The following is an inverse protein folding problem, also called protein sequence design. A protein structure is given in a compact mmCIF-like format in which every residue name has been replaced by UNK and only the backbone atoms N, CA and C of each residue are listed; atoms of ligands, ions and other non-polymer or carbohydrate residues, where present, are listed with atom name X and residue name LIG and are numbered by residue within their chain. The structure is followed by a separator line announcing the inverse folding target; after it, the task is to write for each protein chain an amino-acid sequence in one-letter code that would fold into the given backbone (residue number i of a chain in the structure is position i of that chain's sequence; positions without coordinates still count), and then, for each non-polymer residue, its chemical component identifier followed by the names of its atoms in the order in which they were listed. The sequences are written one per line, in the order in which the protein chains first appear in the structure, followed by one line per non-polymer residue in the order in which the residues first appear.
data_IF_487710359405
#
_entry.id   IF_487710359405
#
_cell.length_a   1.000
_cell.length_b   1.000
_cell.length_c   1.000
_cell.angle_alpha   90.00
_cell.angle_beta   90.00
_cell.angle_gamma   90.00
#
_symmetry.space_group_name_H-M   'P 1'
#
loop_
_entity.id
_entity.type
_entity.pdbx_description
1 polymer ?
#
# COMPACT_ATOMS: atom_id res chain seq x y z
N UNK A 1 -0.31 22.21 -16.47
CA UNK A 1 -0.92 20.90 -16.30
C UNK A 1 -1.43 20.36 -15.03
N UNK A 2 -2.40 20.37 -15.12
CA UNK A 2 -3.11 19.66 -13.43
C UNK A 2 -2.31 18.01 -13.28
N UNK A 3 -1.46 17.55 -12.89
CA UNK A 3 -0.83 16.24 -13.11
C UNK A 3 -1.81 15.63 -11.84
N UNK A 4 -3.17 15.07 -12.31
CA UNK A 4 -3.68 14.27 -11.57
C UNK A 4 -2.60 13.07 -10.92
N UNK A 5 -3.27 13.14 -9.53
CA UNK A 5 -2.29 12.35 -8.79
C UNK A 5 -2.88 11.25 -8.63
N UNK A 6 -2.56 10.60 -9.50
CA UNK A 6 -3.06 8.76 -9.68
C UNK A 6 -2.49 7.95 -9.06
N UNK A 7 -3.76 7.19 -7.83
CA UNK A 7 -3.03 6.77 -7.22
C UNK A 7 -2.75 5.44 -7.89
N UNK A 8 -1.47 4.55 -6.87
CA UNK A 8 -0.91 3.63 -7.94
C UNK A 8 -0.63 2.10 -6.99
N UNK A 9 -1.29 1.22 -7.66
CA UNK A 9 -1.60 -0.59 -7.02
C UNK A 9 0.00 -0.98 -7.08
N UNK A 10 0.29 -1.21 -5.41
CA UNK A 10 1.71 -1.52 -5.19
C UNK A 10 1.20 -2.43 -3.96
N UNK A 11 2.53 -3.74 -4.52
CA UNK A 11 2.75 -4.24 -3.13
C UNK A 11 3.51 -3.50 -1.98
N UNK A 12 3.75 -3.68 -0.48
CA UNK A 12 4.88 -3.08 0.22
C UNK A 12 5.81 -3.30 0.14
N UNK A 13 6.26 -4.69 -0.19
CA UNK A 13 7.46 -4.37 -0.94
C UNK A 13 8.13 -3.23 -2.03
N UNK A 14 7.45 -3.42 -2.90
CA UNK A 14 7.36 -2.05 -3.49
C UNK A 14 7.56 -0.82 -3.39
N UNK A 15 6.46 -0.25 -2.05
CA UNK A 15 6.51 0.55 -1.83
C UNK A 15 7.57 0.91 -0.84
N UNK A 16 7.80 0.10 -0.11
CA UNK A 16 9.02 0.08 0.73
C UNK A 16 10.75 0.17 -0.28
N UNK A 17 10.37 -0.48 -1.50
CA UNK A 17 11.87 -0.64 -2.06
C UNK A 17 11.93 1.17 -2.98
N UNK A 18 11.18 1.86 -2.75
CA UNK A 18 10.73 3.29 -3.22
C UNK A 18 11.71 4.04 -2.73
N UNK A 19 12.35 5.16 -4.21
CA UNK A 19 13.34 6.06 -3.44
C UNK A 19 12.62 7.48 -3.22
N UNK A 20 13.40 8.03 -2.62
CA UNK A 20 12.81 9.39 -2.34
C UNK A 20 13.30 10.06 -3.41
N UNK A 21 12.48 11.59 -4.16
CA UNK A 21 13.06 12.15 -4.82
C UNK A 21 13.28 13.39 -4.29
N UNK A 22 14.70 13.94 -4.34
CA UNK A 22 15.78 14.84 -3.69
C UNK A 22 14.81 16.32 -3.47
N UNK A 23 13.90 16.65 -4.42
CA UNK A 23 12.93 17.62 -4.31
C UNK A 23 12.28 17.83 -3.99
N UNK A 24 11.44 16.38 -2.79
CA UNK A 24 10.42 16.41 -2.24
C UNK A 24 10.40 15.25 -0.93
N UNK A 25 9.79 15.50 0.01
CA UNK A 25 9.94 14.64 1.43
C UNK A 25 8.55 13.50 1.64
N UNK A 26 7.61 13.96 0.19
CA UNK A 26 6.51 13.23 -0.10
C UNK A 26 6.19 12.31 -0.81
N UNK A 27 7.03 12.51 -1.94
CA UNK A 27 7.94 11.92 -3.63
C UNK A 27 8.40 10.70 -3.73
N UNK A 28 7.61 9.60 -3.86
CA UNK A 28 8.90 8.05 -4.18
C UNK A 28 8.95 7.63 -5.82
N UNK A 29 9.68 7.44 -5.69
CA UNK A 29 9.91 6.49 -7.36
C UNK A 29 10.67 5.36 -7.29
N UNK A 30 9.51 4.60 -8.36
CA UNK A 30 9.94 3.06 -8.14
C UNK A 30 9.77 2.25 -9.33
N UNK A 31 10.95 2.04 -9.90
CA UNK A 31 11.37 1.95 -11.54
C UNK A 31 11.02 2.96 -12.55
N UNK A 32 11.53 4.02 -11.94
CA UNK A 32 11.02 4.96 -13.22
C UNK A 32 9.60 5.62 -12.74
N UNK A 33 8.59 5.42 -12.09
CA UNK A 33 7.11 5.71 -12.02
C UNK A 33 7.27 6.62 -10.79
N UNK A 34 6.77 7.79 -10.50
CA UNK A 34 6.16 8.89 -9.68
C UNK A 34 4.94 7.68 -8.71
N UNK A 35 5.35 7.98 -7.61
CA UNK A 35 4.55 8.00 -6.17
C UNK A 35 3.96 8.95 -5.14
N UNK A 36 3.18 9.72 -5.75
CA UNK A 36 2.54 10.37 -5.01
C UNK A 36 1.50 9.87 -3.94
N UNK A 37 0.38 8.89 -4.14
CA UNK A 37 -0.60 8.28 -3.73
C UNK A 37 -0.37 6.81 -3.91
N UNK A 38 -0.08 5.94 -2.79
CA UNK A 38 -0.40 5.19 -2.77
C UNK A 38 -1.61 4.07 -2.68
N UNK A 39 -2.06 2.93 -3.20
CA UNK A 39 -3.21 2.24 -3.09
C UNK A 39 -2.34 1.07 -2.87
N UNK A 40 -2.73 0.72 -1.90
CA UNK A 40 -2.23 -0.93 -1.21
C UNK A 40 -3.48 -1.23 -0.67
N UNK A 41 -3.97 -2.55 -1.53
CA UNK A 41 -4.97 -3.26 -0.70
C UNK A 41 -4.38 -4.68 0.01
N UNK A 42 -5.02 -4.90 0.97
CA UNK A 42 -4.20 -5.59 1.77
C UNK A 42 -4.82 -6.82 2.61
N UNK A 43 -4.41 -8.26 2.07
CA UNK A 43 -4.87 -9.37 2.42
C UNK A 43 -5.79 -9.70 4.15
N UNK A 44 -6.35 -11.41 4.66
CA UNK A 44 -6.55 -11.65 5.49
C UNK A 44 -6.51 -13.43 5.45
N UNK A 45 -5.47 -13.99 6.01
CA UNK A 45 -5.80 -15.03 6.51
C UNK A 45 -4.73 -15.03 8.02
N UNK A 46 -5.56 -15.72 9.08
CA UNK A 46 -5.54 -16.31 10.30
C UNK A 46 -6.08 -17.36 10.35
N UNK A 47 -5.31 -18.67 10.67
CA UNK A 47 -5.80 -20.00 10.74
C UNK A 47 -5.56 -19.90 11.99
N UNK A 48 -6.01 -19.70 13.29
CA UNK A 48 -6.13 -20.61 14.22
C UNK A 48 -6.08 -22.41 13.84
N UNK A 49 -5.26 -22.50 13.44
CA UNK A 49 -5.10 -24.31 13.91
C UNK A 49 -3.53 -25.22 13.40
N UNK A 50 -3.08 -25.94 14.07
CA UNK A 50 -1.40 -26.80 14.39
C UNK A 50 -1.87 -27.22 12.91
N UNK A 51 -1.20 -27.21 12.82
CA UNK A 51 -0.54 -27.99 11.14
C UNK A 51 -1.23 -28.01 10.01
N UNK A 52 -0.64 -26.96 9.67
CA UNK A 52 -0.45 -27.02 7.59
C UNK A 52 0.45 -26.07 7.29
N UNK A 53 1.24 -26.30 6.16
CA UNK A 53 2.59 -25.60 5.25
C UNK A 53 2.15 -24.29 4.57
N UNK A 54 2.66 -23.53 4.08
CA UNK A 54 3.05 -22.11 3.34
C UNK A 54 2.00 -22.20 2.92
N UNK A 55 1.51 -20.28 2.73
CA UNK A 55 1.80 -19.40 1.66
C UNK A 55 1.21 -18.11 2.26
N UNK A 56 1.85 -17.08 1.59
CA UNK A 56 1.56 -15.48 1.66
C UNK A 56 0.27 -14.57 1.32
N UNK A 57 0.26 -13.53 1.92
CA UNK A 57 -0.78 -12.28 1.80
C UNK A 57 -0.34 -11.75 2.92
N UNK A 58 -1.08 -10.35 3.42
CA UNK A 58 -0.79 -10.21 4.34
C UNK A 58 -2.46 -8.81 5.26
N UNK A 59 -2.30 -8.85 6.64
CA UNK A 59 -3.04 -8.49 7.25
C UNK A 59 -3.04 -7.11 8.71
N UNK A 60 -4.30 -6.86 8.82
CA UNK A 60 -4.20 -6.06 10.02
C UNK A 60 -3.46 -6.80 11.20
N UNK A 61 -2.06 -6.88 11.48
CA UNK A 61 -1.43 -7.72 11.88
C UNK A 61 -0.54 -7.03 13.37
N UNK A 62 -0.86 -5.61 13.63
CA UNK A 62 -1.03 -4.59 14.92
C UNK A 62 -1.98 -3.81 14.50
N UNK A 63 -2.50 -3.51 16.12
CA UNK A 63 -3.23 -2.32 15.90
C UNK A 63 -2.85 -1.28 17.49
N UNK A 64 -2.28 -0.22 16.99
CA UNK A 64 -2.25 0.71 17.75
C UNK A 64 -2.47 2.16 17.50
N UNK A 65 -4.25 2.22 18.27
CA UNK A 65 -4.33 3.60 17.95
C UNK A 65 -3.89 4.67 17.93
N UNK A 66 -3.85 5.78 16.99
CA UNK A 66 -4.35 6.11 15.83
C UNK A 66 -3.78 5.43 14.53
N UNK A 67 -2.76 4.00 14.45
CA UNK A 67 -1.99 3.23 13.73
C UNK A 67 -2.48 1.90 13.78
N UNK A 68 -2.42 1.62 12.82
CA UNK A 68 -2.78 -0.34 12.53
C UNK A 68 -1.32 -0.51 11.44
N UNK A 69 -0.53 -1.71 11.62
CA UNK A 69 0.26 -2.73 10.94
C UNK A 69 -0.47 -3.82 9.89
N UNK A 70 -0.10 -3.26 8.87
CA UNK A 70 -0.39 -4.11 7.51
C UNK A 70 0.70 -5.03 6.69
N UNK A 71 0.37 -6.23 6.57
CA UNK A 71 1.33 -7.21 6.04
C UNK A 71 1.37 -7.69 4.79
N UNK A 72 0.85 -7.36 3.79
CA UNK A 72 0.42 -7.92 2.08
C UNK A 72 1.21 -9.39 1.77
N UNK A 73 1.97 -9.90 2.39
CA UNK A 73 3.31 -11.06 2.30
C UNK A 73 3.97 -10.72 1.35
N UNK A 74 4.08 -9.70 0.98
CA UNK A 74 5.71 -9.03 1.17
C UNK A 74 6.50 -8.22 2.03
N UNK A 75 5.49 -7.21 2.56
CA UNK A 75 6.15 -6.47 4.02
C UNK A 75 5.56 -6.34 4.57
N UNK A 76 5.55 -5.58 5.73
CA UNK A 76 4.82 -4.94 6.60
C UNK A 76 4.75 -3.42 6.50
N UNK A 77 4.21 -2.41 6.24
CA UNK A 77 3.73 -1.51 6.42
C UNK A 77 2.50 0.06 7.56
N UNK A 78 3.19 0.84 8.45
CA UNK A 78 2.66 1.24 9.19
C UNK A 78 1.38 2.47 8.63
N UNK A 79 -0.19 2.16 8.93
CA UNK A 79 -0.92 2.96 8.45
C UNK A 79 -1.58 3.79 9.52
N UNK A 80 -1.58 5.41 9.58
CA UNK A 80 -2.02 6.41 10.06
C UNK A 80 -3.27 6.84 9.94
N UNK A 81 -4.34 6.55 10.39
CA UNK A 81 -5.69 6.57 10.55
C UNK A 81 -6.31 8.21 11.37
N UNK A 82 -5.23 9.14 11.91
CA UNK A 82 -5.68 10.12 12.90
C UNK A 82 -6.33 11.04 12.09
N UNK A 83 -6.36 11.20 10.66
CA UNK A 83 -7.48 12.33 10.29
C UNK A 83 -8.55 11.44 9.89
N UNK A 84 -8.30 10.24 9.51
CA UNK A 84 -9.77 9.08 9.30
C UNK A 84 -10.86 9.19 10.91
N UNK A 85 -10.04 8.94 12.17
CA UNK A 85 -10.87 8.72 13.22
C UNK A 85 -11.54 10.41 13.73
N UNK A 86 -11.13 11.35 13.02
CA UNK A 86 -11.56 13.10 13.14
C UNK A 86 -12.59 13.22 13.10
N UNK A 87 -12.58 12.57 11.51
CA UNK A 87 -13.56 12.85 10.43
C UNK A 87 -15.10 11.29 10.75
N UNK A 88 -14.41 10.50 11.15
CA UNK A 88 -15.44 9.21 11.52
C UNK A 88 -15.32 8.38 12.83
N UNK A 89 -15.61 8.86 13.76
CA UNK A 89 -15.14 8.10 15.11
C UNK A 89 -15.66 7.03 15.52
N UNK A 90 -16.43 6.43 14.37
CA UNK A 90 -17.24 5.22 14.58
C UNK A 90 -15.92 4.37 13.60
N UNK A 91 -14.86 4.65 13.09
CA UNK A 91 -14.41 3.69 12.58
C UNK A 91 -14.04 2.82 13.60
N UNK A 92 -13.64 1.59 13.14
CA UNK A 92 -12.68 0.51 14.06
C UNK A 92 -12.07 -0.42 12.83
N UNK A 93 -10.83 -0.65 13.21
CA UNK A 93 -10.10 -1.62 12.54
C UNK A 93 -9.74 -2.24 13.45
N UNK A 94 -9.96 -3.83 13.19
CA UNK A 94 -9.21 -5.18 14.25
C UNK A 94 -8.33 -5.77 13.58
N UNK A 95 -7.61 -6.44 14.43
CA UNK A 95 -6.77 -7.44 14.25
C UNK A 95 -7.20 -8.28 13.34
N UNK A 96 -6.87 -8.82 11.91
CA UNK A 96 -7.00 -9.50 11.34
C UNK A 96 -8.11 -9.53 10.15
N UNK A 97 -8.47 -8.40 10.05
CA UNK A 97 -9.13 -7.60 8.94
C UNK A 97 -8.75 -8.10 7.19
N UNK A 98 -9.58 -7.98 5.88
CA UNK A 98 -9.26 -7.56 5.08
C UNK A 98 -9.42 -6.51 4.92
N UNK A 99 -8.23 -5.26 4.59
CA UNK A 99 -8.88 -4.01 3.92
C UNK A 99 -7.70 -3.40 3.11
N UNK A 100 -8.89 -2.69 2.12
CA UNK A 100 -8.14 -1.76 1.39
C UNK A 100 -7.72 -0.42 1.88
N UNK A 101 -6.53 0.09 1.21
CA UNK A 101 -6.02 1.67 2.24
C UNK A 101 -5.66 1.80 0.69
N UNK A 102 -6.30 3.17 0.57
CA UNK A 102 -5.50 4.67 0.41
C UNK A 102 -5.42 5.85 0.85
N UNK A 103 -3.83 6.26 0.40
CA UNK A 103 -3.48 7.37 1.10
C UNK A 103 -2.07 7.76 0.56
N UNK A 104 -1.53 9.30 0.54
CA UNK A 104 -0.34 9.77 0.55
C UNK A 104 0.80 8.97 1.37
N UNK A 105 1.98 8.67 0.89
CA UNK A 105 2.95 8.10 1.41
C UNK A 105 3.78 9.25 2.26
N UNK A 106 3.68 8.73 3.64
CA UNK A 106 4.72 9.20 4.27
C UNK A 106 6.35 8.65 4.65
N UNK A 107 7.22 9.40 4.42
CA UNK A 107 8.60 9.37 5.02
C UNK A 107 9.21 9.17 6.45
N UNK A 108 10.17 8.47 6.78
CA UNK A 108 10.63 8.48 8.03
C UNK A 108 11.53 9.67 7.89
N UNK A 109 10.49 10.68 9.01
CA UNK A 109 11.33 11.70 9.76
C UNK A 109 12.70 11.80 10.12
N UNK A 110 13.65 13.05 9.65
CA UNK A 110 15.16 13.32 10.00
C UNK A 110 16.08 12.43 9.30
N UNK A 111 15.81 11.49 8.77
CA UNK A 111 16.69 10.63 7.44
C UNK A 111 17.04 11.54 6.55
N UNK A 112 18.44 11.53 5.99
CA UNK A 112 18.88 12.30 5.11
C UNK A 112 18.26 11.80 3.58
N UNK A 113 18.16 10.51 3.98
CA UNK A 113 17.07 10.18 2.33
C UNK A 113 16.17 9.29 3.21
N UNK A 114 14.45 10.26 3.18
CA UNK A 114 13.51 9.22 3.86
C UNK A 114 13.54 8.22 2.91
N UNK A 115 13.17 7.31 3.59
CA UNK A 115 12.33 5.61 2.78
C UNK A 115 11.05 5.96 3.63
N UNK A 116 10.12 5.82 2.76
CA UNK A 116 8.24 5.43 2.54
C UNK A 116 8.66 3.86 3.62
N UNK A 117 7.69 5.11 4.94
CA UNK A 117 7.78 4.29 6.54
C UNK A 117 6.18 3.60 6.11
N UNK A 118 5.45 4.68 6.14
CA UNK A 118 3.75 5.24 6.22
C UNK A 118 3.42 5.25 5.39
N UNK A 119 1.57 5.03 5.74
CA UNK A 119 0.50 5.51 4.76
C UNK A 119 -0.30 6.31 5.59
N UNK A 120 -0.51 7.50 5.52
CA UNK A 120 -1.78 8.71 5.73
C UNK A 120 -2.98 7.98 4.78
N UNK A 121 -4.06 6.96 5.48
CA UNK A 121 -5.21 6.54 5.23
C UNK A 121 -5.97 8.11 5.07
N UNK A 122 -6.36 7.91 3.82
CA UNK A 122 -7.83 8.67 3.62
C UNK A 122 -8.82 8.05 3.36
N UNK A 123 -8.65 6.89 3.23
CA UNK A 123 -9.91 5.71 3.11
C UNK A 123 -9.77 4.13 3.40
N UNK A 124 -10.50 3.65 4.49
CA UNK A 124 -9.93 2.15 4.78
C UNK A 124 -11.15 1.64 4.78
N UNK A 125 -11.25 0.46 3.64
CA UNK A 125 -12.49 -0.10 3.46
C UNK A 125 -12.22 -1.48 3.44
N UNK A 126 -13.16 -2.00 4.24
CA UNK A 126 -13.50 -3.64 4.74
C UNK A 126 -13.55 -4.59 3.80
N UNK A 127 -12.66 -5.11 3.37
CA UNK A 127 -13.25 -6.05 2.21
C UNK A 127 -13.96 -7.55 2.64
N UNK A 128 -13.49 -8.07 3.55
CA UNK A 128 -13.94 -9.62 4.16
C UNK A 128 -15.67 -9.84 3.99
N UNK A 129 -16.58 -8.93 3.60
CA UNK A 129 -17.77 -9.17 3.14
C UNK A 129 -17.76 -9.82 1.70
N UNK A 130 -16.83 -9.38 0.59
CA UNK A 130 -17.31 -9.39 -0.58
C UNK A 130 -16.80 -10.21 -1.67
N UNK A 131 -16.04 -11.25 -1.44
CA UNK A 131 -15.84 -12.24 -1.61
C UNK A 131 -13.92 -12.62 -1.62
N UNK A 132 -13.83 -13.84 -1.09
CA UNK A 132 -12.14 -14.70 -1.32
C UNK A 132 -11.96 -14.70 -2.68
N UNK A 133 -12.22 -14.41 -3.96
CA UNK A 133 -11.64 -14.29 -4.54
C UNK A 133 -10.80 -12.98 -5.39
N UNK A 134 -11.48 -12.33 -4.51
CA UNK A 134 -10.57 -10.91 -5.02
C UNK A 134 -9.19 -10.64 -4.47
N UNK A 135 -8.56 -11.44 -3.40
CA UNK A 135 -7.31 -11.55 -2.69
C UNK A 135 -6.34 -11.85 -4.09
N UNK A 136 -6.70 -13.17 -4.79
CA UNK A 136 -5.86 -13.75 -6.04
C UNK A 136 -6.00 -12.87 -7.33
N UNK A 137 -7.24 -11.47 -7.15
CA UNK A 137 -7.30 -10.60 -8.83
C UNK A 137 -6.26 -9.84 -7.89
N UNK A 138 -6.51 -9.47 -6.90
CA UNK A 138 -5.53 -8.23 -6.56
C UNK A 138 -3.78 -8.15 -6.85
N UNK A 139 -3.47 -9.47 -6.19
CA UNK A 139 -2.05 -9.53 -6.59
C UNK A 139 -1.87 -10.03 -8.77
N UNK A 140 -2.51 -10.39 -9.25
CA UNK A 140 -2.81 -10.32 -10.59
C UNK A 140 -2.49 -8.53 -11.47
N UNK A 141 -3.62 -7.93 -10.44
CA UNK A 141 -3.75 -6.69 -11.01
C UNK A 141 -2.90 -6.40 -10.75
N UNK A 142 -1.88 -5.88 -9.60
CA UNK A 142 -0.68 -5.66 -9.54
C UNK A 142 0.53 -5.71 -10.29
N UNK A 143 0.84 -7.19 -10.99
CA UNK A 143 1.52 -7.52 -11.65
C UNK A 143 1.54 -7.08 -12.67
N UNK A 144 -0.16 -6.70 -13.61
CA UNK A 144 0.12 -6.48 -14.64
C UNK A 144 -0.09 -5.08 -14.86
N UNK A 145 -0.84 -4.28 -14.00
CA UNK A 145 -0.93 -2.63 -13.63
C UNK A 145 0.91 -2.22 -14.11
N UNK A 146 1.97 -3.05 -13.34
CA UNK A 146 3.73 -2.90 -13.79
C UNK A 146 4.18 -3.34 -14.58
N UNK A 147 3.45 -4.13 -14.92
CA UNK A 147 3.83 -4.48 -16.27
C UNK A 147 3.51 -3.76 -17.66
N UNK A 148 2.43 -2.88 -17.72
CA UNK A 148 1.55 -2.05 -18.23
C UNK A 148 2.58 -0.50 -17.91
N UNK A 149 2.75 0.14 -16.72
CA UNK A 149 3.47 1.54 -15.86
C UNK A 149 5.25 1.19 -16.82
N UNK A 150 5.74 0.17 -16.46
CA UNK A 150 7.26 0.47 -16.93
C UNK A 150 7.61 -0.41 -18.81
N UNK A 151 6.62 -0.89 -19.12
CA UNK A 151 6.72 -1.64 -20.41
C UNK A 151 6.67 0.09 -21.34
N UNK A 152 5.58 1.14 -21.02
CA UNK A 152 6.02 2.17 -21.61
C UNK A 152 6.78 3.19 -21.44
N UNK A 153 7.88 2.90 -22.27
CA UNK A 153 9.11 3.48 -22.54
C UNK A 153 8.66 4.42 -24.05
N UNK A 154 8.95 5.39 -24.14
CA UNK A 154 8.66 5.89 -25.84
C UNK A 154 9.30 5.10 -26.14
N UNK A 155 9.02 4.61 -27.48
CA UNK A 155 10.05 4.60 -28.86
C UNK A 155 10.70 5.86 -29.35
N UNK A 156 11.48 6.07 -29.15
CA UNK A 156 12.54 7.05 -29.71
C UNK A 156 12.64 6.47 -31.23
N UNK A 157 12.09 7.18 -31.73
CA UNK A 157 12.25 6.84 -33.00
C UNK A 157 13.76 7.94 -33.36
N UNK A 158 14.73 7.31 -33.82
CA UNK A 158 15.54 8.12 -34.39
C UNK A 158 15.45 8.54 -35.60
N UNK A 159 15.50 9.82 -35.83
CA UNK A 159 15.46 10.34 -37.78
C UNK A 159 16.77 10.28 -37.63
#
# INVERSE_FOLDING_TARGET
MNQVSATRKLFVRQLLSARSLPESRSKYMYRGVELIRAWIQVWRFVFLHQHAKTRMKGVVVEVQIPRFAVDDGTGVVWIDIQSLIKSNPSLNVRMGEYVMIIGPVLGSLGVPEPSPERIQAHQVIPLAAKDVHRECLWFLEVIEYWNHAVRTRPIEIDG
#
